data_IF_147911545488
#
_entry.id   IF_147911545488
#
_cell.length_a   1.000
_cell.length_b   1.000
_cell.length_c   1.000
_cell.angle_alpha   90.00
_cell.angle_beta   90.00
_cell.angle_gamma   90.00
#
_symmetry.space_group_name_H-M   'P 1'
#
loop_
_entity.id
_entity.type
_entity.pdbx_description
1 polymer ?
#
# COMPACT_ATOMS: atom_id res chain seq x y z
N UNK A 1 -16.70 -16.42 6.24
CA UNK A 1 -16.72 -17.38 4.90
C UNK A 1 -15.43 -17.67 4.45
N UNK A 2 -14.14 -18.25 4.85
CA UNK A 2 -13.21 -18.75 3.92
C UNK A 2 -13.87 -18.68 2.54
N UNK A 3 -12.46 -18.28 1.84
CA UNK A 3 -12.14 -18.50 0.10
C UNK A 3 -12.68 -19.95 -0.37
N UNK A 4 -13.32 -19.96 -1.04
CA UNK A 4 -13.90 -21.37 -1.76
C UNK A 4 -13.35 -21.65 -2.99
N UNK A 5 -12.47 -22.08 -3.47
CA UNK A 5 -11.85 -22.36 -5.03
C UNK A 5 -12.95 -23.12 -5.93
N UNK A 6 -13.57 -23.39 -5.32
CA UNK A 6 -14.87 -24.34 -6.48
C UNK A 6 -15.40 -23.11 -7.08
N UNK A 7 -15.50 -22.31 -6.69
CA UNK A 7 -16.46 -20.74 -7.30
C UNK A 7 -15.27 -19.98 -8.11
N UNK A 8 -13.77 -20.31 -7.68
CA UNK A 8 -13.00 -18.92 -8.41
C UNK A 8 -12.67 -19.25 -9.70
N UNK A 9 -13.21 -19.23 -10.23
CA UNK A 9 -12.45 -19.73 -12.14
C UNK A 9 -10.90 -19.32 -12.18
N UNK A 10 -10.66 -18.63 -11.86
CA UNK A 10 -9.00 -17.77 -11.94
C UNK A 10 -8.03 -18.17 -10.87
N UNK A 11 -8.46 -19.55 -10.11
CA UNK A 11 -7.56 -20.17 -9.01
C UNK A 11 -6.64 -21.05 -9.75
N UNK A 12 -6.51 -21.66 -10.97
CA UNK A 12 -5.51 -21.36 -12.01
C UNK A 12 -4.77 -20.94 -12.28
N UNK A 13 -5.23 -19.66 -12.52
CA UNK A 13 -3.62 -18.96 -13.11
C UNK A 13 -2.84 -18.11 -11.93
N UNK A 14 -1.72 -18.06 -12.22
CA UNK A 14 -0.54 -17.15 -11.69
C UNK A 14 -0.52 -16.00 -11.16
N UNK A 15 -0.84 -15.48 -9.79
CA UNK A 15 -0.31 -14.08 -9.49
C UNK A 15 0.77 -13.50 -10.37
N UNK A 16 0.80 -11.85 -11.23
CA UNK A 16 1.64 -11.38 -11.40
C UNK A 16 1.64 -10.35 -10.89
N UNK A 17 3.09 -8.94 -11.45
CA UNK A 17 2.73 -7.76 -10.89
C UNK A 17 1.67 -7.22 -11.60
N UNK A 18 0.93 -7.42 -12.93
CA UNK A 18 -0.11 -6.74 -13.43
C UNK A 18 -1.92 -7.06 -12.91
N UNK A 19 -1.65 -8.42 -12.59
CA UNK A 19 -3.02 -9.13 -12.11
C UNK A 19 -3.60 -8.66 -10.81
N UNK A 20 -5.05 -8.58 -10.30
CA UNK A 20 -5.75 -8.04 -9.74
C UNK A 20 -5.23 -8.62 -7.81
N UNK A 21 -4.68 -7.72 -7.05
CA UNK A 21 -4.31 -8.18 -5.91
C UNK A 21 -5.38 -9.03 -5.20
N UNK A 22 -5.03 -10.54 -4.53
CA UNK A 22 -6.28 -11.53 -3.72
C UNK A 22 -6.10 -10.94 -2.49
N UNK A 23 -5.04 -9.91 -2.05
CA UNK A 23 -5.64 -9.64 -0.69
C UNK A 23 -5.53 -8.19 -0.64
N UNK A 24 -6.13 -7.24 0.81
CA UNK A 24 -5.83 -6.06 1.15
C UNK A 24 -5.99 -5.86 2.30
N UNK A 25 -5.04 -5.88 3.09
CA UNK A 25 -4.70 -5.01 4.60
C UNK A 25 -4.19 -3.83 5.02
N UNK A 26 -5.24 -3.20 6.42
CA UNK A 26 -4.47 -2.23 6.57
C UNK A 26 -3.63 -1.68 7.21
N UNK A 27 -2.47 -1.09 6.83
CA UNK A 27 -1.14 -0.83 7.29
C UNK A 27 -0.80 0.59 8.44
N UNK A 28 -0.08 -0.42 9.35
CA UNK A 28 0.41 0.73 10.25
C UNK A 28 1.90 0.89 9.31
N UNK A 29 2.62 2.30 9.09
CA UNK A 29 3.93 2.68 9.05
C UNK A 29 4.29 2.59 10.18
N UNK A 30 5.72 1.89 9.48
CA UNK A 30 7.06 1.98 10.21
C UNK A 30 8.28 2.30 9.85
N UNK A 31 9.11 2.99 10.54
CA UNK A 31 10.67 3.26 10.86
C UNK A 31 11.63 1.74 10.16
N UNK A 32 11.25 0.95 10.49
CA UNK A 32 11.72 -0.32 11.43
C UNK A 32 11.59 -1.58 10.67
N UNK A 33 10.43 -1.21 10.09
CA UNK A 33 9.49 -2.82 9.40
C UNK A 33 9.67 -2.51 8.05
N UNK A 34 9.90 -3.17 7.22
CA UNK A 34 9.63 -4.46 5.94
C UNK A 34 8.13 -4.66 6.04
N UNK A 35 7.55 -4.02 4.83
CA UNK A 35 6.19 -5.16 4.51
C UNK A 35 6.71 -6.64 4.49
N UNK A 36 5.66 -7.64 4.78
CA UNK A 36 5.89 -8.73 4.45
C UNK A 36 4.37 -9.53 4.13
N UNK A 37 4.39 -9.61 3.01
CA UNK A 37 5.16 -9.71 1.81
C UNK A 37 4.72 -7.77 1.38
N UNK A 38 5.90 -7.64 0.47
CA UNK A 38 5.92 -6.33 -0.25
C UNK A 38 4.55 -6.10 -0.91
N UNK A 39 3.93 -4.68 -1.17
CA UNK A 39 2.99 -4.12 -1.78
C UNK A 39 3.30 -4.04 -3.01
N UNK A 40 2.17 -4.77 -4.10
CA UNK A 40 2.27 -5.54 -5.95
C UNK A 40 1.45 -3.35 -5.67
N UNK A 41 0.71 -2.78 -4.68
CA UNK A 41 -0.02 -1.31 -5.07
C UNK A 41 -0.33 -0.76 -3.23
N UNK A 42 -0.05 0.59 -3.25
CA UNK A 42 -0.98 1.01 -1.91
C UNK A 42 -2.19 1.95 -2.02
N UNK A 43 -3.37 2.08 -1.40
CA UNK A 43 -4.55 2.78 -1.49
C UNK A 43 -4.43 3.50 -0.18
N UNK A 44 -4.91 5.36 -0.54
CA UNK A 44 -4.63 5.84 0.71
C UNK A 44 -6.06 6.59 1.11
N UNK A 45 -6.83 6.18 2.00
CA UNK A 45 -7.48 7.39 2.59
C UNK A 45 -7.58 8.51 3.35
N UNK A 46 -7.45 9.61 3.17
CA UNK A 46 -7.33 10.50 3.33
C UNK A 46 -8.35 11.38 4.33
N UNK A 47 -8.63 11.05 5.47
CA UNK A 47 -10.16 11.69 6.03
C UNK A 47 -10.01 13.35 5.61
N UNK A 48 -11.51 13.89 5.90
CA UNK A 48 -11.62 15.38 5.41
C UNK A 48 -10.60 15.93 6.26
N UNK A 49 -10.72 15.74 7.86
CA UNK A 49 -10.36 16.38 8.94
C UNK A 49 -8.41 16.39 8.86
N UNK A 50 -8.13 15.53 8.16
CA UNK A 50 -6.72 15.56 8.44
C UNK A 50 -5.77 16.25 7.61
N UNK A 51 -5.05 17.22 7.74
CA UNK A 51 -4.48 18.13 7.11
C UNK A 51 -4.67 19.11 6.51
N UNK A 52 -5.61 19.81 6.71
CA UNK A 52 -6.40 20.03 5.85
C UNK A 52 -6.91 19.92 4.52
N UNK A 53 -6.90 18.68 4.17
CA UNK A 53 -7.29 17.72 3.11
C UNK A 53 -6.42 17.34 2.49
N UNK A 54 -5.30 17.46 2.42
CA UNK A 54 -4.01 17.15 1.73
C UNK A 54 -2.98 16.36 2.43
N UNK A 55 -2.75 14.97 2.42
CA UNK A 55 -1.78 14.57 3.34
C UNK A 55 -0.43 14.13 2.58
N UNK A 56 0.42 13.59 3.56
CA UNK A 56 1.98 13.10 2.39
C UNK A 56 2.10 11.45 3.06
N UNK A 57 2.72 10.81 2.57
CA UNK A 57 3.01 9.35 2.76
C UNK A 57 4.14 9.09 2.33
N UNK A 58 4.90 9.05 3.18
CA UNK A 58 7.09 8.27 2.82
C UNK A 58 6.69 7.07 2.40
N UNK A 59 7.21 6.29 1.36
CA UNK A 59 7.45 5.09 1.19
C UNK A 59 8.98 4.74 0.67
N UNK A 60 9.19 3.69 0.77
CA UNK A 60 10.54 3.17 -0.02
C UNK A 60 9.88 1.97 -1.53
N UNK A 61 10.60 1.93 -2.66
CA UNK A 61 10.06 1.05 -3.37
C UNK A 61 10.81 -0.06 -3.05
N UNK A 62 10.04 -1.43 -3.73
CA UNK A 62 10.89 -2.60 -3.61
C UNK A 62 11.79 -2.38 -4.30
N UNK A 63 12.25 -1.91 -4.95
CA UNK A 63 13.85 -1.86 -6.12
C UNK A 63 14.68 -0.54 -5.48
N UNK A 64 14.84 0.36 -4.60
CA UNK A 64 15.32 0.64 -3.89
C UNK A 64 16.64 0.15 -3.51
N UNK A 65 17.73 0.91 -3.77
CA UNK A 65 19.05 0.20 -3.37
C UNK A 65 19.44 0.46 -2.00
N UNK A 66 18.66 1.44 -1.27
CA UNK A 66 18.73 1.83 0.17
C UNK A 66 17.59 2.09 1.15
N UNK A 67 17.72 2.53 2.33
CA UNK A 67 16.73 2.97 2.90
C UNK A 67 16.94 4.39 2.56
N UNK A 68 17.61 5.21 2.51
CA UNK A 68 17.44 6.75 2.44
C UNK A 68 16.84 7.09 1.31
N UNK A 69 16.81 5.86 -0.08
CA UNK A 69 15.89 6.10 -1.27
C UNK A 69 14.50 6.61 -0.83
N UNK A 70 13.81 7.23 -0.34
CA UNK A 70 12.27 7.49 -0.31
C UNK A 70 11.84 8.74 -1.02
N UNK A 71 10.18 8.04 -1.38
CA UNK A 71 9.88 9.07 -2.35
C UNK A 71 8.57 9.55 -1.27
N UNK A 72 7.95 10.86 -1.20
CA UNK A 72 6.90 11.26 -0.52
C UNK A 72 5.79 11.65 -1.59
N UNK A 73 4.76 10.66 -1.85
CA UNK A 73 3.40 10.98 -2.44
C UNK A 73 2.40 12.02 -1.29
N UNK A 74 1.63 13.08 -2.30
CA UNK A 74 1.02 14.33 -1.71
C UNK A 74 -1.02 13.29 -2.20
N UNK A 75 -1.63 13.40 -1.07
CA UNK A 75 -2.99 13.16 -1.67
C UNK A 75 -3.76 13.99 -1.02
N UNK A 76 -5.12 14.16 -1.92
CA UNK A 76 -6.04 14.78 -1.79
C UNK A 76 -6.86 14.05 -0.27
N UNK A 77 -8.01 14.85 0.46
CA UNK A 77 -9.36 14.33 1.09
C UNK A 77 -9.54 13.11 0.02
N UNK A 78 -10.12 12.04 0.84
CA UNK A 78 -10.78 10.78 0.24
C UNK A 78 -10.14 9.50 -0.12
N UNK A 79 -10.36 8.73 -1.14
CA UNK A 79 -10.14 7.43 -1.04
C UNK A 79 -9.13 7.48 -2.51
N UNK A 80 -7.86 7.46 -2.68
CA UNK A 80 -7.50 7.42 -3.94
C UNK A 80 -5.84 5.98 -4.37
N UNK A 81 -5.82 5.61 -4.98
CA UNK A 81 -4.64 4.74 -5.90
C UNK A 81 -3.20 5.60 -5.52
N UNK A 82 -2.30 5.31 -4.89
CA UNK A 82 -1.34 5.84 -5.36
C UNK A 82 -0.44 5.30 -6.72
N UNK A 83 0.59 5.96 -7.07
CA UNK A 83 1.21 5.25 -8.40
C UNK A 83 1.66 4.10 -8.31
N UNK A 84 1.42 3.15 -9.26
CA UNK A 84 1.42 1.73 -9.26
C UNK A 84 3.31 1.13 -9.49
N UNK A 85 3.73 1.25 -8.41
CA UNK A 85 4.96 0.51 -7.66
C UNK A 85 4.92 -0.06 -6.71
N UNK A 86 5.76 -1.31 -6.91
CA UNK A 86 5.94 -2.19 -5.53
C UNK A 86 6.71 -1.28 -4.59
N UNK A 87 5.30 -1.31 -3.44
CA UNK A 87 6.07 -0.97 -2.10
C UNK A 87 6.57 -2.27 -0.65
N UNK A 88 8.03 -1.52 -0.69
CA UNK A 88 8.99 -2.40 0.37
C UNK A 88 8.07 -1.47 2.09
N UNK A 89 8.64 -0.61 2.36
CA UNK A 89 8.40 0.23 3.28
C UNK A 89 7.70 1.38 3.17
N UNK A 90 6.10 1.53 4.55
CA UNK A 90 6.10 2.62 3.94
C UNK A 90 6.01 3.54 5.84
N UNK A 91 6.78 4.55 5.81
CA UNK A 91 7.55 4.99 6.92
C UNK A 91 6.26 5.62 7.87
N UNK A 92 6.63 5.51 9.30
CA UNK A 92 6.01 6.27 10.33
C UNK A 92 6.47 7.96 10.04
N UNK A 93 7.70 8.01 10.26
CA UNK A 93 7.91 8.74 9.70
C UNK A 93 7.97 10.11 9.08
N UNK A 94 7.16 11.44 8.09
CA UNK A 94 6.85 11.89 7.08
C UNK A 94 5.84 11.73 6.51
N UNK A 95 4.77 10.32 7.18
CA UNK A 95 3.87 10.33 6.45
C UNK A 95 2.67 10.78 7.64
N UNK A 96 1.88 11.88 7.16
CA UNK A 96 0.47 12.76 8.09
C UNK A 96 -0.24 11.47 8.61
N UNK A 97 -0.01 11.84 10.08
CA UNK A 97 -0.74 11.19 10.89
C UNK A 97 -2.44 10.91 10.85
N UNK A 98 -3.49 10.11 11.16
CA UNK A 98 -4.46 10.05 10.56
C UNK A 98 -5.10 9.43 9.20
N UNK A 99 -4.11 9.09 8.23
CA UNK A 99 -4.18 8.67 7.10
C UNK A 99 -4.27 6.62 7.64
N UNK A 100 -4.85 6.39 6.24
CA UNK A 100 -5.35 5.07 6.48
C UNK A 100 -5.22 4.33 5.05
N UNK A 101 -3.85 3.97 5.36
CA UNK A 101 -3.54 3.18 4.52
C UNK A 101 -3.67 1.49 4.23
N UNK A 102 -4.25 0.72 2.84
CA UNK A 102 -4.41 -0.55 2.59
C UNK A 102 -3.29 -0.79 1.63
N UNK A 103 -2.52 -1.97 1.81
CA UNK A 103 -1.49 -2.60 1.08
C UNK A 103 -2.43 -3.61 0.19
N UNK A 104 -2.31 -3.74 -1.05
CA UNK A 104 -3.10 -4.70 -1.90
C UNK A 104 -1.45 -5.53 -2.10
N UNK A 105 -1.53 -7.20 -1.99
CA UNK A 105 -0.62 -8.00 -2.09
C UNK A 105 -1.46 -9.58 -2.84
N UNK A 106 -0.89 -10.35 -3.22
CA UNK A 106 -0.97 -11.81 -3.71
C UNK A 106 -1.39 -12.97 -2.59
N UNK A 107 -0.26 -13.03 -1.44
CA UNK A 107 0.15 -13.62 0.00
C UNK A 107 0.07 -13.54 0.94
#
# INVERSE_FOLDING_TARGET
MAYDSARDPLRGHAASASSPARLVRVLVPSDTLDLDPYAKSLWLYVPPDVAGGVASVRITAAGAENDADTVEFRALSGLQPLPPVQIRRVWSTGTTAGVILYALADL
#
